data_IF_808306279085
#
_entry.id   IF_808306279085
#
_cell.length_a   1.000
_cell.length_b   1.000
_cell.length_c   1.000
_cell.angle_alpha   90.00
_cell.angle_beta   90.00
_cell.angle_gamma   90.00
#
_symmetry.space_group_name_H-M   'P 1'
#
loop_
_entity.id
_entity.type
_entity.pdbx_description
1 polymer ?
#
# COMPACT_ATOMS: atom_id res chain seq x y z
N UNK A 1 5.11 -13.64 4.57
CA UNK A 1 6.34 -12.86 4.33
C UNK A 1 7.37 -12.34 5.24
N UNK A 2 8.00 -12.16 4.98
CA UNK A 2 8.96 -11.46 6.38
C UNK A 2 9.09 -9.89 5.88
N UNK A 3 9.60 -8.82 6.64
CA UNK A 3 9.73 -7.75 6.04
C UNK A 3 10.85 -7.66 4.64
N UNK A 4 10.81 -6.54 3.66
CA UNK A 4 11.44 -6.60 2.51
C UNK A 4 12.05 -5.22 2.68
N UNK A 5 13.07 -4.66 2.89
CA UNK A 5 13.58 -3.67 3.03
C UNK A 5 13.11 -2.82 1.58
N UNK A 6 12.81 -1.60 1.44
CA UNK A 6 12.74 -1.07 0.42
C UNK A 6 11.40 -0.99 -0.50
N UNK A 7 10.93 -0.15 -1.00
CA UNK A 7 9.64 0.31 -1.98
C UNK A 7 10.33 -0.64 -3.51
N UNK A 8 9.19 -2.02 -3.48
CA UNK A 8 9.89 -2.11 -4.91
C UNK A 8 8.04 -2.04 -5.60
N UNK A 9 8.38 -1.76 -7.04
CA UNK A 9 6.98 -1.67 -7.96
C UNK A 9 5.78 -3.33 -7.75
N UNK A 10 4.85 -3.21 -8.01
CA UNK A 10 3.92 -4.51 -7.95
C UNK A 10 4.02 -4.68 -9.34
N UNK A 11 4.83 -6.30 -9.11
CA UNK A 11 4.28 -6.78 -10.29
C UNK A 11 3.18 -7.60 -11.27
N UNK A 12 2.92 -8.29 -10.07
CA UNK A 12 1.08 -8.40 -10.47
C UNK A 12 0.68 -8.82 -8.98
N UNK A 13 -0.96 -8.70 -9.56
CA UNK A 13 -1.55 -9.45 -8.15
C UNK A 13 -3.04 -10.45 -8.73
N UNK A 14 -3.49 -10.97 -7.75
CA UNK A 14 -4.36 -11.89 -7.67
C UNK A 14 -3.99 -12.83 -6.88
N UNK A 15 -5.27 -13.93 -6.91
CA UNK A 15 -5.31 -14.89 -5.95
C UNK A 15 -4.85 -14.79 -4.45
N UNK A 16 -5.30 -13.95 -3.68
CA UNK A 16 -5.37 -13.32 -2.72
C UNK A 16 -3.74 -13.17 -2.23
N UNK A 17 -2.77 -12.51 -3.06
CA UNK A 17 -1.65 -12.03 -2.96
C UNK A 17 -1.03 -11.15 -4.07
N UNK A 18 0.32 -10.98 -3.65
CA UNK A 18 1.12 -9.71 -4.63
C UNK A 18 2.40 -10.46 -5.08
N UNK A 19 2.53 -9.83 -6.40
CA UNK A 19 3.93 -10.04 -6.97
C UNK A 19 4.99 -8.90 -7.23
N UNK A 20 6.52 -8.78 -6.54
CA UNK A 20 7.38 -7.97 -6.25
C UNK A 20 8.84 -8.08 -6.59
N UNK A 21 9.54 -7.91 -7.42
CA UNK A 21 11.02 -8.23 -7.38
C UNK A 21 10.84 -9.53 -7.62
N UNK A 22 11.37 -10.47 -6.88
CA UNK A 22 11.74 -11.65 -6.81
C UNK A 22 10.76 -12.56 -5.93
N UNK A 23 9.84 -11.89 -5.19
CA UNK A 23 9.00 -11.89 -3.85
C UNK A 23 7.64 -12.70 -4.19
N UNK A 24 6.81 -12.92 -3.77
CA UNK A 24 5.53 -13.17 -3.49
C UNK A 24 5.35 -12.96 -2.04
N UNK A 25 3.77 -12.73 -1.94
CA UNK A 25 3.19 -12.46 -0.66
C UNK A 25 1.99 -12.50 -0.73
N UNK A 26 1.10 -13.57 0.07
CA UNK A 26 -0.29 -14.19 0.26
C UNK A 26 -0.65 -12.94 1.53
N UNK A 27 -1.85 -12.75 1.24
CA UNK A 27 -2.81 -11.80 2.36
C UNK A 27 -2.76 -10.19 1.89
N UNK A 28 -2.80 -9.17 2.70
CA UNK A 28 -2.61 -7.62 2.41
C UNK A 28 -1.47 -6.99 2.55
N UNK A 29 -0.90 -6.22 1.91
CA UNK A 29 0.28 -6.13 1.51
C UNK A 29 0.24 -4.12 1.77
N UNK A 30 1.50 -3.96 3.20
CA UNK A 30 2.16 -2.90 3.43
C UNK A 30 3.13 -2.28 3.06
N UNK A 31 3.06 -0.93 1.93
CA UNK A 31 4.57 -0.75 1.68
C UNK A 31 4.60 1.06 2.68
N UNK A 32 5.60 0.59 2.75
CA UNK A 32 6.26 1.96 3.38
C UNK A 32 7.60 2.58 3.38
N UNK A 33 8.18 3.95 3.48
CA UNK A 33 9.10 4.07 3.33
C UNK A 33 10.57 2.76 3.28
N UNK A 34 10.20 2.02 4.87
CA UNK A 34 11.09 1.28 5.17
C UNK A 34 11.07 0.36 4.87
N UNK A 35 10.05 -0.15 4.51
CA UNK A 35 9.72 -1.30 3.76
C UNK A 35 8.79 -1.93 3.28
N UNK A 36 8.77 -3.37 2.77
CA UNK A 36 7.26 -3.84 2.44
C UNK A 36 7.07 -4.93 3.61
N UNK A 37 5.24 -5.11 4.07
CA UNK A 37 5.04 -6.10 5.31
C UNK A 37 3.59 -6.31 4.99
N UNK A 38 3.42 -7.62 5.58
CA UNK A 38 2.06 -7.87 5.88
C UNK A 38 1.46 -6.78 6.65
N UNK A 39 -0.17 -6.52 6.35
CA UNK A 39 -0.74 -5.69 6.65
C UNK A 39 -2.46 -6.41 7.29
N UNK A 40 -2.77 -6.08 8.35
CA UNK A 40 -4.28 -6.39 8.45
C UNK A 40 -5.43 -5.81 7.61
N UNK A 41 -5.19 -4.83 6.70
CA UNK A 41 -6.28 -3.97 6.19
C UNK A 41 -6.52 -3.05 6.93
N UNK A 42 -6.09 -2.93 7.94
CA UNK A 42 -7.31 -1.71 8.63
C UNK A 42 -6.40 -0.67 9.47
N UNK A 43 -5.51 -1.35 10.27
CA UNK A 43 -4.11 -0.69 11.15
C UNK A 43 -3.05 0.63 9.85
N UNK A 44 -3.73 1.69 10.30
CA UNK A 44 -2.46 3.11 9.55
C UNK A 44 -1.58 3.33 10.53
N UNK A 45 -1.29 2.70 11.92
CA UNK A 45 0.00 2.93 12.36
C UNK A 45 1.19 3.23 11.61
N UNK A 46 1.13 2.00 10.98
CA UNK A 46 2.78 2.36 10.42
C UNK A 46 2.91 3.12 9.47
N UNK A 47 1.66 3.79 8.43
CA UNK A 47 2.08 5.39 7.98
C UNK A 47 2.26 6.58 8.73
N UNK A 48 1.80 6.42 9.86
CA UNK A 48 2.00 7.41 11.19
C UNK A 48 3.20 7.61 11.73
N UNK A 49 3.59 6.39 11.72
CA UNK A 49 4.99 6.06 12.21
C UNK A 49 6.05 6.58 11.63
N UNK A 50 5.91 6.79 10.40
CA UNK A 50 7.04 6.94 8.75
C UNK A 50 6.53 8.44 8.22
N UNK A 51 5.64 9.24 8.81
CA UNK A 51 4.57 10.01 8.07
C UNK A 51 5.96 11.32 8.05
N UNK A 52 6.96 11.35 8.46
CA UNK A 52 7.87 12.43 8.16
C UNK A 52 8.51 12.41 6.28
N UNK A 53 8.34 10.99 6.24
CA UNK A 53 9.18 10.76 4.57
C UNK A 53 7.68 10.09 3.32
N UNK A 54 6.60 10.81 4.01
CA UNK A 54 5.33 10.13 3.19
C UNK A 54 4.71 11.54 2.56
N UNK A 55 4.94 11.29 1.42
CA UNK A 55 3.99 12.53 1.00
C UNK A 55 2.78 12.27 0.20
N UNK A 56 2.59 11.15 0.18
CA UNK A 56 1.44 10.72 -0.36
C UNK A 56 1.04 9.06 -0.01
N UNK A 57 -0.46 8.75 -0.07
CA UNK A 57 -0.73 7.39 0.61
C UNK A 57 -1.81 6.86 0.03
N UNK A 58 -1.81 5.55 -0.57
CA UNK A 58 -2.12 5.40 -1.54
C UNK A 58 -2.96 3.69 -1.08
N UNK A 59 -4.36 3.72 -0.90
CA UNK A 59 -5.29 2.80 -0.49
C UNK A 59 -5.84 2.00 -1.57
N UNK A 60 -5.40 0.59 -1.70
CA UNK A 60 -6.45 -0.30 -2.19
C UNK A 60 -7.66 -1.24 -2.00
N UNK A 61 -8.45 -1.40 -1.74
CA UNK A 61 -9.89 -1.75 -1.40
C UNK A 61 -10.37 -3.37 -1.38
N UNK A 62 -9.24 -3.56 -2.41
CA UNK A 62 -9.61 -5.19 -3.31
C UNK A 62 -10.57 -4.46 -4.29
N UNK A 63 -11.20 -5.98 -4.85
CA UNK A 63 -11.75 -5.93 -6.40
C UNK A 63 -12.72 -4.90 -6.41
N UNK A 64 -13.20 -4.55 -5.12
CA UNK A 64 -14.63 -3.10 -5.60
C UNK A 64 -14.05 -2.26 -4.45
N UNK A 65 -14.39 -0.87 -5.11
CA UNK A 65 -13.93 0.26 -4.01
C UNK A 65 -15.00 0.04 -2.90
N UNK A 66 -14.37 0.60 -1.74
CA UNK A 66 -15.09 0.52 -0.38
C UNK A 66 -14.71 1.64 0.35
N UNK A 67 -15.41 2.33 1.44
CA UNK A 67 -15.48 3.15 1.94
C UNK A 67 -14.33 3.05 3.01
N UNK A 68 -13.48 3.74 3.41
CA UNK A 68 -12.35 3.52 3.73
C UNK A 68 -12.34 5.08 5.09
N UNK A 69 -12.33 4.95 6.41
CA UNK A 69 -12.09 5.91 7.45
C UNK A 69 -10.75 6.81 7.18
N UNK A 70 -10.36 8.16 6.68
CA UNK A 70 -9.28 8.52 6.53
C UNK A 70 -8.78 9.25 7.69
N UNK A 71 -9.48 9.56 8.68
CA UNK A 71 -9.36 11.02 9.29
C UNK A 71 -8.11 10.44 10.70
N UNK A 72 -7.93 9.65 11.07
CA UNK A 72 -6.51 9.50 11.51
C UNK A 72 -5.54 9.85 10.76
N UNK A 73 -5.15 9.59 9.86
CA UNK A 73 -4.28 9.89 8.81
C UNK A 73 -4.69 11.09 8.28
N UNK A 74 -5.55 11.99 7.90
CA UNK A 74 -5.71 13.32 8.19
C UNK A 74 -5.70 14.25 8.96
N UNK A 75 -5.69 13.41 10.05
CA UNK A 75 -5.19 14.46 11.41
C UNK A 75 -3.89 14.18 11.77
N UNK A 76 -2.94 13.57 10.84
CA UNK A 76 -1.79 13.18 11.50
C UNK A 76 -1.11 13.69 9.95
N UNK A 77 -1.70 15.10 8.73
CA UNK A 77 -1.13 15.53 8.19
C UNK A 77 -1.00 14.89 7.16
N UNK A 78 -1.48 13.39 6.47
CA UNK A 78 -1.40 12.77 5.40
C UNK A 78 -2.17 12.97 4.69
N UNK A 79 -2.06 13.29 3.63
CA UNK A 79 -2.93 12.73 2.11
C UNK A 79 -2.87 11.36 1.47
N UNK A 80 -4.53 10.68 1.56
CA UNK A 80 -4.57 9.29 1.66
C UNK A 80 -6.03 9.60 0.20
N UNK A 81 -5.54 8.58 -0.99
CA UNK A 81 -6.68 8.50 -2.09
C UNK A 81 -6.81 7.41 -1.64
N UNK A 82 -8.12 6.51 -1.89
CA UNK A 82 -9.29 5.54 -1.54
C UNK A 82 -9.71 5.15 -2.72
N UNK A 83 -9.37 3.81 -3.70
CA UNK A 83 -9.69 3.63 -4.59
C UNK A 83 -9.31 1.55 -4.88
N UNK A 84 -9.71 1.24 -5.94
CA UNK A 84 -9.59 -0.10 -5.57
C UNK A 84 -8.46 -0.67 -5.75
N UNK A 85 -7.79 -2.08 -5.54
CA UNK A 85 -6.47 -2.51 -5.64
C UNK A 85 -5.81 -2.67 -7.12
N UNK A 86 -6.51 -2.33 -8.05
CA UNK A 86 -6.25 -2.60 -9.61
C UNK A 86 -5.64 -0.79 -9.92
N UNK A 87 -6.36 0.16 -9.45
CA UNK A 87 -6.43 1.30 -9.45
C UNK A 87 -5.15 1.88 -8.62
N UNK A 88 -4.86 0.80 -7.41
CA UNK A 88 -3.82 1.82 -6.04
C UNK A 88 -2.62 1.07 -6.91
N UNK A 89 -2.24 0.32 -7.28
CA UNK A 89 -1.35 -0.82 -7.59
C UNK A 89 -0.93 0.02 -9.07
N UNK A 90 -1.47 0.36 -9.91
CA UNK A 90 -1.58 1.23 -11.06
C UNK A 90 -0.99 2.46 -10.52
N UNK A 91 -0.93 3.34 -9.23
CA UNK A 91 -0.76 4.76 -9.44
C UNK A 91 0.25 4.78 -8.07
N UNK A 92 0.62 3.67 -7.44
CA UNK A 92 1.76 3.28 -6.83
C UNK A 92 2.74 3.34 -7.09
N UNK A 93 2.80 2.08 -8.47
CA UNK A 93 3.62 1.83 -9.11
C UNK A 93 4.07 3.25 -10.15
N UNK A 94 3.08 4.02 -10.69
CA UNK A 94 3.69 5.17 -10.99
C UNK A 94 4.55 6.08 -10.24
N UNK A 95 3.67 6.54 -9.13
CA UNK A 95 4.31 7.71 -8.23
C UNK A 95 5.95 6.57 -8.59
N UNK A 96 6.08 5.81 -7.77
CA UNK A 96 6.95 5.00 -7.21
C UNK A 96 8.65 5.32 -8.18
N UNK A 97 7.94 5.21 -9.72
CA UNK A 97 8.64 5.34 -10.99
C UNK A 97 8.88 6.84 -11.01
N UNK A 98 8.64 8.00 -10.38
CA UNK A 98 8.66 9.37 -10.48
C UNK A 98 9.28 9.42 -9.36
N UNK A 99 10.04 8.66 -8.74
CA UNK A 99 10.91 8.97 -7.36
C UNK A 99 10.24 9.44 -6.17
N UNK A 100 8.80 9.62 -6.49
CA UNK A 100 8.06 10.45 -5.76
C UNK A 100 7.91 9.03 -4.15
N UNK A 101 7.90 9.77 -2.97
CA UNK A 101 7.59 9.42 -1.44
C UNK A 101 6.10 8.86 -1.15
N UNK A 102 5.83 7.84 -1.98
CA UNK A 102 4.66 6.99 -1.62
C UNK A 102 4.59 6.25 -0.90
N UNK A 103 3.73 5.79 0.44
CA UNK A 103 3.57 4.52 0.62
C UNK A 103 2.04 3.85 0.59
N UNK A 104 1.58 3.33 0.76
CA UNK A 104 0.24 2.22 0.19
C UNK A 104 0.37 0.84 0.86
N UNK A 105 -0.83 0.82 1.02
CA UNK A 105 -2.17 -0.47 1.71
C UNK A 105 -2.76 -1.05 0.92
N UNK A 106 -2.39 -2.28 0.12
CA UNK A 106 -3.15 -2.69 -0.36
C UNK A 106 -4.25 -4.05 -0.04
N UNK A 107 -5.58 -4.29 0.04
CA UNK A 107 -5.97 -5.08 0.25
C UNK A 107 -5.72 -6.42 -1.05
N UNK A 108 -6.16 -7.71 -0.43
CA UNK A 108 -5.63 -8.75 -1.42
C UNK A 108 -7.21 -8.66 -2.25
N UNK A 109 -6.91 -9.13 -3.19
CA UNK A 109 -7.66 -9.45 -4.18
C UNK A 109 -7.94 -11.03 -5.14
N UNK A 110 -9.35 -11.68 -4.71
CA UNK A 110 -9.19 -12.92 -5.40
C UNK A 110 -8.56 -14.31 -4.02
N UNK A 111 -9.14 -14.33 -3.29
CA UNK A 111 -8.77 -15.05 -2.54
C UNK A 111 -8.75 -16.69 -2.56
#
# INVERSE_FOLDING_TARGET
MKFLPQRHAIASFGEGGFRFGDMSHQGHLLVLPSGMRAWDGIDFSGFIAEKDEIDFVVIGTGASLKRMGLGTLEAQGLYADVMTTSAAVHSFNLMLGEARRVAAGFLAVGA
#
